data_IF_760562484336
#
_entry.id   IF_760562484336
#
_cell.length_a   1.000
_cell.length_b   1.000
_cell.length_c   1.000
_cell.angle_alpha   90.00
_cell.angle_beta   90.00
_cell.angle_gamma   90.00
#
_symmetry.space_group_name_H-M   'P 1'
#
loop_
_entity.id
_entity.type
_entity.pdbx_description
1 polymer ?
#
# COMPACT_ATOMS: atom_id res chain seq x y z
N UNK A 1 -7.81 -14.29 21.18
CA UNK A 1 -8.27 -13.00 21.21
C UNK A 1 -7.77 -11.98 20.51
N UNK A 2 -8.48 -11.39 19.38
CA UNK A 2 -7.62 -10.49 18.36
C UNK A 2 -7.48 -9.11 19.43
N UNK A 3 -6.17 -8.66 19.56
CA UNK A 3 -5.66 -7.13 20.47
C UNK A 3 -6.44 -6.34 19.53
N UNK A 4 -8.01 -5.58 20.22
CA UNK A 4 -8.43 -4.50 19.60
C UNK A 4 -7.46 -3.17 19.81
N UNK A 5 -7.03 -2.88 19.12
CA UNK A 5 -5.91 -1.28 19.23
C UNK A 5 -7.06 -0.15 19.86
N UNK A 6 -5.93 0.72 20.50
CA UNK A 6 -6.11 1.26 21.34
C UNK A 6 -7.02 2.67 20.98
N UNK A 7 -8.29 2.53 21.19
CA UNK A 7 -9.91 2.92 20.58
C UNK A 7 -9.54 3.87 21.56
N UNK A 8 -10.08 5.10 21.25
CA UNK A 8 -9.90 6.33 22.33
C UNK A 8 -8.83 7.16 22.66
N UNK A 9 -7.36 6.46 22.44
CA UNK A 9 -6.21 7.12 22.36
C UNK A 9 -6.01 7.92 21.74
N UNK A 10 -4.93 8.45 22.56
CA UNK A 10 -4.24 9.98 21.69
C UNK A 10 -2.96 9.70 21.51
N UNK A 11 -2.43 9.51 20.07
CA UNK A 11 -1.07 9.11 19.73
C UNK A 11 -0.79 11.12 19.60
N UNK A 12 0.69 10.72 20.50
CA UNK A 12 1.57 12.46 20.56
C UNK A 12 0.00 13.88 20.57
N UNK A 13 -0.63 13.10 21.88
CA UNK A 13 -1.47 13.93 22.30
C UNK A 13 -2.73 14.55 20.98
N UNK A 14 -2.01 14.18 19.68
CA UNK A 14 -2.96 14.76 19.08
C UNK A 14 -4.13 14.04 17.86
N UNK A 15 -3.56 12.81 17.52
CA UNK A 15 -4.34 11.74 17.14
C UNK A 15 -5.43 11.12 17.82
N UNK A 16 -6.86 11.22 17.90
CA UNK A 16 -7.44 10.53 18.50
C UNK A 16 -7.91 9.25 17.70
N UNK A 17 -7.52 8.28 18.40
CA UNK A 17 -7.62 6.51 17.63
C UNK A 17 -9.04 6.50 17.41
N UNK A 18 -9.85 6.15 16.39
CA UNK A 18 -10.96 5.76 16.34
C UNK A 18 -11.30 3.99 15.89
N UNK A 19 -10.96 3.18 15.00
CA UNK A 19 -11.38 2.39 14.18
C UNK A 19 -10.19 2.23 13.41
N UNK A 20 -9.78 0.43 13.11
CA UNK A 20 -8.56 -0.06 12.62
C UNK A 20 -9.55 -0.22 11.17
N UNK A 21 -8.29 0.04 10.36
CA UNK A 21 -8.86 -0.20 8.86
C UNK A 21 -8.44 -1.33 8.26
N UNK A 22 -6.83 -1.56 8.61
CA UNK A 22 -6.53 -2.87 8.38
C UNK A 22 -4.87 -3.02 9.37
N UNK A 23 -4.51 -4.06 9.04
CA UNK A 23 -3.37 -4.49 9.46
C UNK A 23 -2.44 -5.34 8.60
N UNK A 24 -1.15 -5.76 8.89
CA UNK A 24 -0.02 -6.50 8.39
C UNK A 24 0.85 -7.15 9.05
N UNK A 25 1.69 -7.39 8.47
CA UNK A 25 2.57 -7.97 9.65
C UNK A 25 3.95 -6.79 10.12
N UNK A 26 4.04 -5.81 9.83
CA UNK A 26 5.05 -4.51 10.19
C UNK A 26 3.84 -3.49 10.63
N UNK A 27 2.64 -3.42 10.74
CA UNK A 27 1.88 -2.09 10.79
C UNK A 27 0.57 -2.54 11.04
N UNK A 28 -0.23 -1.88 11.30
CA UNK A 28 -1.56 -1.50 11.50
C UNK A 28 -2.01 -0.05 11.82
N UNK A 29 -3.29 -0.24 10.69
CA UNK A 29 -3.57 1.24 10.27
C UNK A 29 -5.12 1.48 10.98
N UNK A 30 -5.32 2.78 11.60
CA UNK A 30 -6.56 3.14 12.38
C UNK A 30 -6.84 4.13 11.52
N UNK A 31 -7.98 4.56 11.45
CA UNK A 31 -8.86 5.66 11.37
C UNK A 31 -8.82 6.26 12.58
N UNK A 32 -8.73 8.25 12.69
CA UNK A 32 -8.32 8.75 13.48
C UNK A 32 -8.53 9.82 13.49
N UNK A 33 -9.10 10.88 14.28
CA UNK A 33 -8.88 12.10 14.27
C UNK A 33 -7.90 13.60 14.65
N UNK A 34 -7.68 14.24 13.91
CA UNK A 34 -6.42 15.07 14.56
C UNK A 34 -7.46 16.29 14.90
N UNK A 35 -7.05 16.57 16.42
CA UNK A 35 -8.27 17.24 17.24
C UNK A 35 -7.58 18.45 17.06
N UNK A 36 -6.00 18.73 17.00
CA UNK A 36 -6.06 20.02 16.43
C UNK A 36 -6.42 20.99 15.40
N UNK A 37 -6.30 20.36 14.02
CA UNK A 37 -6.78 20.63 12.93
C UNK A 37 -8.77 20.33 12.37
N UNK A 38 -9.05 19.43 13.45
CA UNK A 38 -10.58 18.77 13.56
C UNK A 38 -10.82 18.20 11.92
N UNK A 39 -10.17 17.24 11.73
CA UNK A 39 -10.37 16.51 10.94
C UNK A 39 -9.86 15.19 10.76
N UNK A 40 -10.79 13.79 9.91
CA UNK A 40 -10.68 12.71 9.67
C UNK A 40 -8.87 12.62 9.45
N UNK A 41 -7.98 11.56 9.79
CA UNK A 41 -7.05 11.07 9.04
C UNK A 41 -7.04 9.69 9.30
N UNK A 42 -5.76 9.17 8.54
CA UNK A 42 -5.54 7.71 8.83
C UNK A 42 -3.97 7.86 9.69
N UNK A 43 -3.93 6.86 10.60
CA UNK A 43 -2.88 6.79 11.31
C UNK A 43 -1.91 5.41 11.18
N UNK A 44 -0.90 5.37 10.47
CA UNK A 44 -0.38 4.23 10.44
C UNK A 44 0.63 4.13 11.72
N UNK A 45 0.56 3.14 12.55
CA UNK A 45 1.54 2.65 13.40
C UNK A 45 2.39 1.11 13.32
N UNK A 46 3.78 0.79 13.36
CA UNK A 46 4.51 0.36 13.46
C UNK A 46 4.27 -0.64 14.64
N UNK A 47 4.52 -1.89 13.67
CA UNK A 47 4.46 -3.11 14.29
C UNK A 47 5.83 -3.39 15.59
N UNK A 48 5.02 -3.11 17.37
CA UNK A 48 5.95 -2.93 18.12
C UNK A 48 7.62 -4.03 17.85
N UNK A 49 7.46 -5.15 17.39
CA UNK A 49 8.59 -5.84 17.01
C UNK A 49 9.23 -5.13 16.50
N UNK A 50 8.84 -4.66 15.70
CA UNK A 50 10.16 -3.76 14.50
C UNK A 50 10.65 -2.60 15.07
N UNK A 51 9.84 -1.94 16.10
CA UNK A 51 10.58 -0.29 16.89
C UNK A 51 12.22 -0.66 17.24
N UNK A 52 12.06 -1.84 17.93
CA UNK A 52 13.33 -1.99 18.42
C UNK A 52 14.63 -2.44 17.46
N UNK A 53 14.32 -2.61 15.36
CA UNK A 53 15.37 -2.59 14.77
C UNK A 53 15.84 -1.00 14.24
N UNK A 54 16.64 -0.22 14.42
CA UNK A 54 17.15 1.19 14.63
C UNK A 54 16.96 1.32 12.85
N UNK A 55 17.84 0.31 11.68
CA UNK A 55 17.89 0.34 10.48
C UNK A 55 16.40 0.05 9.98
N UNK A 56 15.53 -0.76 10.46
CA UNK A 56 13.97 -0.72 9.82
C UNK A 56 13.29 1.04 10.35
N UNK A 57 13.72 1.50 11.64
CA UNK A 57 12.95 2.59 12.09
C UNK A 57 13.42 3.89 11.03
N UNK A 58 15.20 3.55 10.83
CA UNK A 58 15.31 4.90 9.73
C UNK A 58 14.95 4.63 8.91
N UNK A 59 14.44 3.48 7.84
CA UNK A 59 14.05 3.71 6.94
C UNK A 59 12.78 3.80 6.84
N UNK A 60 12.14 3.82 7.43
CA UNK A 60 10.66 3.59 7.61
C UNK A 60 10.37 5.11 7.98
N UNK A 61 11.27 5.88 8.74
CA UNK A 61 11.34 7.26 8.63
C UNK A 61 11.46 8.24 7.07
N UNK A 62 12.50 7.83 7.25
CA UNK A 62 13.19 8.12 5.59
C UNK A 62 12.59 7.88 4.62
N UNK A 63 11.31 6.80 4.22
CA UNK A 63 11.24 7.02 3.61
C UNK A 63 9.40 7.90 3.30
N UNK A 64 8.97 7.69 4.77
CA UNK A 64 7.54 8.48 5.11
C UNK A 64 8.01 9.81 4.63
N UNK A 65 9.38 10.72 5.06
CA UNK A 65 9.68 11.91 4.29
C UNK A 65 9.64 12.14 3.01
N UNK A 66 9.98 11.26 2.12
CA UNK A 66 10.54 11.07 0.81
C UNK A 66 8.47 11.08 -0.03
N UNK A 67 7.88 10.61 0.17
CA UNK A 67 6.38 10.44 0.49
C UNK A 67 6.11 11.35 0.74
N UNK A 68 6.32 12.09 2.06
CA UNK A 68 5.43 13.22 2.20
C UNK A 68 5.72 14.60 0.87
N UNK A 69 6.81 15.03 0.24
CA UNK A 69 7.09 15.59 -0.72
C UNK A 69 6.05 15.26 -2.07
N UNK A 70 5.52 14.42 -2.27
CA UNK A 70 4.52 14.00 -3.25
C UNK A 70 2.89 14.98 -3.27
N UNK A 71 2.74 15.64 -4.12
CA UNK A 71 1.78 16.24 -3.80
C UNK A 71 0.58 16.07 -5.40
N UNK A 72 0.12 14.93 -5.15
CA UNK A 72 -0.92 14.79 -6.57
C UNK A 72 -1.84 14.05 -6.13
N UNK A 73 -3.10 14.43 -7.03
CA UNK A 73 -4.02 13.92 -6.64
C UNK A 73 -4.47 12.37 -6.54
N UNK A 74 -3.64 11.68 -7.62
CA UNK A 74 -3.66 10.19 -7.23
C UNK A 74 -2.42 9.81 -6.23
N UNK A 75 -2.00 10.43 -5.36
CA UNK A 75 -1.35 10.05 -4.07
C UNK A 75 -1.79 10.28 -2.87
N UNK A 76 -2.11 9.37 -1.95
CA UNK A 76 -2.13 9.19 -1.12
C UNK A 76 -1.22 10.38 0.17
N UNK A 77 -2.08 11.46 0.50
CA UNK A 77 -0.77 12.79 0.77
C UNK A 77 -0.50 11.83 2.44
N UNK A 78 0.95 12.11 2.59
CA UNK A 78 1.52 12.38 3.87
C UNK A 78 1.42 13.66 4.97
N UNK A 79 0.62 13.09 5.72
CA UNK A 79 0.84 14.94 6.44
C UNK A 79 1.83 14.36 8.05
N UNK A 80 2.30 14.10 8.64
CA UNK A 80 2.83 14.14 9.40
C UNK A 80 3.89 12.65 9.70
N UNK A 81 4.81 12.78 10.64
CA UNK A 81 5.79 11.46 11.33
C UNK A 81 6.43 11.65 12.02
N UNK A 82 5.92 10.88 13.11
CA UNK A 82 6.20 10.83 14.90
C UNK A 82 6.85 9.35 15.44
N UNK A 83 7.20 9.47 16.83
CA UNK A 83 7.27 8.39 17.74
C UNK A 83 6.41 9.29 18.64
N UNK A 84 5.54 7.88 19.25
CA UNK A 84 4.63 8.41 20.57
C UNK A 84 4.94 7.12 20.93
N UNK A 85 5.58 7.22 22.73
CA UNK A 85 6.15 5.91 23.42
C UNK A 85 6.38 5.20 22.85
N UNK A 86 7.70 5.59 22.18
CA UNK A 86 8.76 4.55 21.30
C UNK A 86 8.33 3.76 20.22
N UNK A 87 6.81 4.44 19.90
CA UNK A 87 5.62 3.97 18.49
C UNK A 87 5.97 4.88 17.54
N UNK A 88 6.40 4.45 16.45
CA UNK A 88 6.85 5.00 15.54
C UNK A 88 5.48 5.46 14.69
N UNK A 89 5.11 6.11 14.08
CA UNK A 89 3.71 6.31 13.26
C UNK A 89 3.79 7.34 12.28
N UNK A 90 3.16 7.12 11.18
CA UNK A 90 2.80 8.11 9.74
C UNK A 90 0.92 8.53 10.15
N UNK A 91 1.23 9.40 9.97
CA UNK A 91 -0.20 10.34 9.83
C UNK A 91 -0.91 10.37 8.08
N UNK A 92 -1.46 10.51 7.33
CA UNK A 92 -2.10 10.55 6.59
C UNK A 92 -3.10 11.15 6.24
N UNK A 93 -3.76 11.05 4.45
CA UNK A 93 -5.05 11.41 4.28
C UNK A 93 -5.77 10.28 4.43
N UNK A 94 -6.95 10.27 5.43
CA UNK A 94 -8.19 8.75 4.49
C UNK A 94 -8.84 9.20 3.68
N UNK A 95 -8.86 8.40 2.85
CA UNK A 95 -8.91 8.24 1.62
C UNK A 95 -10.87 7.51 2.14
N UNK A 96 -11.99 8.43 1.89
CA UNK A 96 -13.01 7.76 2.08
C UNK A 96 -13.45 7.15 1.31
N UNK A 97 -12.98 6.13 0.54
CA UNK A 97 -13.27 4.79 -0.33
C UNK A 97 -13.34 3.16 -0.53
N UNK A 98 -13.10 2.52 -1.42
CA UNK A 98 -13.07 1.16 -1.49
C UNK A 98 -11.45 0.50 -1.89
N UNK A 99 -10.93 -0.36 -1.31
CA UNK A 99 -9.53 -0.55 -1.73
C UNK A 99 -9.67 -1.24 -3.59
N UNK A 100 -9.15 -1.45 -4.62
CA UNK A 100 -9.03 -1.94 -6.03
C UNK A 100 -9.25 -4.02 -5.00
N UNK A 101 -8.56 -4.13 -4.32
CA UNK A 101 -9.04 -5.65 -3.21
C UNK A 101 -10.14 -5.66 -3.00
N UNK A 102 -10.88 -4.54 -2.24
CA UNK A 102 -12.52 -4.95 -1.83
C UNK A 102 -13.10 -5.14 -3.36
N UNK A 103 -12.99 -4.50 -4.24
CA UNK A 103 -13.62 -4.30 -5.46
C UNK A 103 -13.27 -5.73 -6.12
N UNK A 104 -12.32 -5.72 -5.63
CA UNK A 104 -12.26 -7.82 -6.96
C UNK A 104 -13.20 -8.42 -5.79
N UNK A 105 -13.16 -8.62 -4.51
CA UNK A 105 -13.76 -9.39 -3.79
C UNK A 105 -15.23 -9.14 -3.75
N UNK A 106 -16.18 -7.93 -3.72
CA UNK A 106 -17.21 -7.69 -4.19
C UNK A 106 -18.05 -7.95 -5.52
N UNK A 107 -17.13 -7.37 -6.32
CA UNK A 107 -17.31 -7.91 -8.00
C UNK A 107 -16.37 -8.95 -8.68
N UNK A 108 -15.83 -9.93 -7.92
CA UNK A 108 -14.87 -10.85 -8.90
C UNK A 108 -14.17 -10.35 -9.45
N UNK A 109 -14.81 -9.49 -10.65
CA UNK A 109 -13.59 -8.19 -11.81
C UNK A 109 -14.81 -7.26 -12.16
N UNK A 110 -13.98 -6.28 -12.40
CA UNK A 110 -14.38 -5.13 -12.69
C UNK A 110 -14.82 -4.55 -14.56
N UNK A 111 -15.40 -3.75 -14.89
CA UNK A 111 -15.50 -3.88 -16.21
C UNK A 111 -14.21 -3.27 -16.95
N UNK A 112 -14.23 -3.53 -18.24
CA UNK A 112 -13.23 -2.75 -18.87
C UNK A 112 -12.84 -1.28 -18.65
N UNK A 113 -13.88 -0.67 -18.60
CA UNK A 113 -13.56 0.93 -18.51
C UNK A 113 -13.31 1.04 -17.32
N UNK A 114 -13.92 0.85 -16.09
CA UNK A 114 -13.32 0.87 -14.78
C UNK A 114 -11.86 0.73 -14.43
N UNK A 115 -11.82 -0.15 -15.48
CA UNK A 115 -10.33 -1.09 -15.32
C UNK A 115 -9.11 -0.17 -15.74
N UNK A 116 -9.36 0.12 -16.93
CA UNK A 116 -8.89 1.47 -17.62
C UNK A 116 -8.77 2.69 -16.92
N UNK A 117 -9.95 2.98 -16.69
CA UNK A 117 -9.69 4.34 -15.83
C UNK A 117 -8.36 4.16 -14.44
N UNK A 118 -9.07 3.59 -13.83
CA UNK A 118 -7.81 2.93 -12.89
C UNK A 118 -6.31 3.02 -13.14
N UNK A 119 -6.10 2.01 -14.25
CA UNK A 119 -4.89 2.10 -14.79
C UNK A 119 -4.27 3.40 -15.12
N UNK A 120 -4.97 4.35 -15.86
CA UNK A 120 -5.06 5.75 -16.31
C UNK A 120 -4.27 6.60 -15.07
N UNK A 121 -4.87 6.63 -14.25
CA UNK A 121 -4.80 7.30 -13.04
C UNK A 121 -3.64 6.75 -12.13
N UNK A 122 -3.56 5.88 -11.80
CA UNK A 122 -2.35 4.96 -10.89
C UNK A 122 -1.07 5.37 -11.74
N UNK A 123 -1.03 5.20 -13.07
CA UNK A 123 0.05 5.90 -14.31
C UNK A 123 0.31 6.91 -13.97
N UNK A 124 -0.78 8.19 -13.83
CA UNK A 124 -0.35 9.29 -13.44
C UNK A 124 0.54 9.68 -12.44
N UNK A 125 -0.49 9.01 -11.05
CA UNK A 125 0.56 9.02 -9.69
C UNK A 125 1.96 7.86 -9.73
N UNK A 126 2.47 6.65 -10.01
CA UNK A 126 3.59 6.42 -10.41
C UNK A 126 4.36 7.74 -11.36
N UNK A 127 4.21 8.15 -12.46
CA UNK A 127 4.90 8.97 -13.62
C UNK A 127 5.23 10.02 -12.35
N UNK A 128 4.42 10.48 -11.88
CA UNK A 128 4.57 11.45 -10.82
C UNK A 128 5.95 11.17 -9.26
N UNK A 129 5.67 10.01 -9.16
CA UNK A 129 6.22 9.84 -8.20
C UNK A 129 7.96 9.55 -8.94
N UNK A 130 8.01 8.85 -9.52
CA UNK A 130 9.19 8.49 -10.65
C UNK A 130 10.21 9.22 -11.00
N UNK A 131 9.63 10.49 -11.40
CA UNK A 131 9.97 11.71 -11.74
C UNK A 131 10.10 12.38 -10.56
N UNK A 132 10.26 11.99 -9.47
CA UNK A 132 10.88 13.00 -8.29
C UNK A 132 11.58 11.47 -7.31
N UNK A 133 12.08 10.49 -8.25
CA UNK A 133 13.18 9.09 -8.26
C UNK A 133 12.50 8.36 -6.66
N UNK A 134 10.88 8.19 -6.46
CA UNK A 134 10.49 7.58 -5.60
C UNK A 134 9.49 6.09 -6.24
N UNK A 135 9.89 5.10 -5.92
CA UNK A 135 9.59 3.89 -6.51
C UNK A 135 8.87 3.59 -5.52
N UNK A 136 7.44 2.92 -6.34
CA UNK A 136 6.58 2.46 -5.18
C UNK A 136 6.49 1.32 -4.53
N UNK A 137 6.96 0.10 -5.38
CA UNK A 137 7.45 -1.19 -5.10
C UNK A 137 6.68 -2.27 -4.20
N UNK A 138 5.11 -1.79 -4.76
CA UNK A 138 4.35 -2.44 -3.66
C UNK A 138 2.53 -2.40 -4.40
N UNK A 139 2.91 -2.11 -5.59
CA UNK A 139 1.70 -1.69 -6.25
C UNK A 139 0.98 -2.93 -6.46
N UNK A 140 -0.18 -3.14 -6.15
CA UNK A 140 -1.62 -3.91 -5.82
C UNK A 140 -2.98 -3.82 -5.51
N UNK A 141 -3.73 -4.33 -5.49
CA UNK A 141 -5.16 -4.05 -5.51
C UNK A 141 -5.30 -3.23 -4.49
N UNK A 142 -4.63 -3.90 -3.09
CA UNK A 142 -5.03 -3.20 -1.65
C UNK A 142 -4.85 -2.27 -1.77
N UNK A 143 -3.32 -1.52 -2.73
CA UNK A 143 -3.13 -0.06 -2.53
C UNK A 143 -3.19 0.95 -3.28
N UNK A 144 -4.61 0.50 -4.01
CA UNK A 144 -4.93 1.14 -4.92
C UNK A 144 -6.52 1.54 -4.46
N UNK A 145 -6.45 2.95 -3.52
CA UNK A 145 -7.99 3.50 -3.35
C UNK A 145 -8.68 4.20 -4.46
N UNK A 146 -9.77 3.83 -4.42
CA UNK A 146 -11.28 3.71 -5.29
C UNK A 146 -11.96 4.48 -4.22
N UNK A 147 -12.15 6.26 -5.09
CA UNK A 147 -13.31 6.74 -4.25
C UNK A 147 -14.56 7.32 -5.62
N UNK A 148 -15.54 7.64 -5.46
CA UNK A 148 -16.63 7.21 -5.99
C UNK A 148 -17.02 6.28 -7.07
N UNK A 149 -17.02 6.30 -9.03
CA UNK A 149 -17.27 5.46 -9.62
C UNK A 149 -19.17 4.98 -9.70
N UNK A 150 -18.59 3.62 -10.58
CA UNK A 150 -20.10 3.49 -10.99
C UNK A 150 -21.39 2.86 -10.06
N UNK A 151 -20.49 1.91 -8.81
CA UNK A 151 -21.04 2.08 -7.68
C UNK A 151 -21.53 3.03 -6.24
N UNK A 152 -20.60 4.18 -6.95
CA UNK A 152 -20.95 4.67 -5.57
C UNK A 152 -21.44 6.65 -6.13
N UNK A 153 -21.48 6.98 -7.67
CA UNK A 153 -21.81 8.01 -8.02
C UNK A 153 -20.97 8.87 -8.19
N UNK A 154 -21.03 9.53 -9.01
CA UNK A 154 -19.83 11.13 -9.61
C UNK A 154 -18.53 10.36 -10.00
N UNK A 155 -17.44 10.71 -10.39
CA UNK A 155 -15.99 11.03 -11.12
C UNK A 155 -15.21 9.65 -10.33
N UNK A 156 -14.93 9.12 -10.41
CA UNK A 156 -14.19 8.14 -10.08
C UNK A 156 -12.57 8.89 -9.67
N UNK A 157 -11.94 8.79 -8.11
CA UNK A 157 -10.66 9.41 -8.50
C UNK A 157 -10.05 8.09 -7.95
N UNK A 158 -8.90 7.56 -8.55
CA UNK A 158 -8.33 6.45 -7.81
C UNK A 158 -6.50 7.20 -6.62
N UNK A 159 -6.48 6.87 -5.72
CA UNK A 159 -4.89 7.38 -4.74
C UNK A 159 -4.16 5.99 -4.38
N UNK A 160 -3.08 6.26 -5.19
CA UNK A 160 -1.77 5.35 -4.85
C UNK A 160 -1.35 5.11 -2.86
N UNK A 161 -1.65 4.29 -2.76
CA UNK A 161 -1.75 3.94 -1.14
C UNK A 161 -0.67 3.16 -0.54
N UNK A 162 0.01 3.26 0.80
CA UNK A 162 1.25 2.66 1.03
C UNK A 162 2.54 2.13 -0.09
N UNK A 163 3.02 3.22 -0.13
CA UNK A 163 4.73 3.40 -1.10
C UNK A 163 5.51 2.32 0.00
N UNK A 164 5.91 1.55 -0.74
CA UNK A 164 6.18 0.28 -0.11
C UNK A 164 7.68 0.45 0.79
N UNK A 165 7.52 1.96 1.71
CA UNK A 165 8.06 2.55 3.19
C UNK A 165 8.90 1.29 3.32
N UNK A 166 8.94 0.05 4.11
CA UNK A 166 9.56 -0.91 4.66
C UNK A 166 9.87 -2.09 3.54
N UNK A 167 9.97 -2.46 2.45
CA UNK A 167 10.01 -3.79 1.71
C UNK A 167 11.29 -3.69 1.55
N UNK A 168 12.16 -2.43 1.38
CA UNK A 168 13.57 -2.88 0.65
C UNK A 168 14.56 -3.71 1.66
N UNK A 169 14.37 -4.14 3.03
CA UNK A 169 14.60 -5.27 3.47
C UNK A 169 13.78 -6.17 3.77
N UNK A 170 12.68 -6.77 3.30
CA UNK A 170 12.02 -7.93 3.60
C UNK A 170 12.12 -8.86 2.18
N UNK A 171 12.82 -8.10 1.29
CA UNK A 171 13.32 -9.23 -0.12
C UNK A 171 14.29 -10.20 0.63
N UNK A 172 14.40 -10.32 1.50
CA UNK A 172 16.09 -11.11 2.19
C UNK A 172 14.93 -12.08 2.93
N UNK A 173 13.80 -11.37 3.63
CA UNK A 173 13.19 -12.74 3.84
C UNK A 173 11.70 -12.56 3.92
N UNK A 174 11.37 -12.62 3.02
CA UNK A 174 10.39 -13.00 1.79
C UNK A 174 10.73 -14.80 1.63
N UNK A 175 12.01 -15.08 1.09
CA UNK A 175 12.04 -16.18 1.63
C UNK A 175 11.71 -17.33 2.67
N UNK A 176 11.85 -16.54 3.96
CA UNK A 176 11.86 -17.71 5.07
C UNK A 176 10.34 -18.13 5.60
N UNK A 177 9.36 -16.92 4.92
CA UNK A 177 8.19 -17.40 5.80
C UNK A 177 7.03 -17.57 4.78
N UNK A 178 6.08 -18.86 5.11
CA UNK A 178 5.41 -19.20 4.14
C UNK A 178 4.05 -18.19 4.04
N UNK A 179 3.76 -17.52 3.99
CA UNK A 179 2.37 -16.84 4.25
C UNK A 179 2.19 -15.50 3.59
N UNK A 180 3.64 -15.20 2.52
CA UNK A 180 3.83 -14.30 1.47
C UNK A 180 2.88 -14.59 0.34
N UNK A 181 2.38 -15.90 -0.15
CA UNK A 181 1.98 -16.01 -1.36
C UNK A 181 1.21 -14.91 -2.08
N UNK A 182 0.03 -14.33 -1.84
CA UNK A 182 -1.11 -13.51 -2.39
C UNK A 182 0.03 -12.28 -2.67
N UNK A 183 0.36 -11.47 -1.98
CA UNK A 183 1.40 -10.59 -2.25
C UNK A 183 2.56 -10.98 -3.40
N UNK A 184 3.09 -11.62 -3.11
CA UNK A 184 4.33 -12.06 -4.44
C UNK A 184 3.88 -12.14 -5.36
N UNK A 185 2.14 -12.63 -5.98
CA UNK A 185 1.45 -12.50 -7.15
C UNK A 185 2.01 -11.35 -8.24
N UNK A 186 2.57 -10.15 -7.22
CA UNK A 186 2.29 -8.83 -8.28
C UNK A 186 3.62 -8.82 -8.08
N UNK A 187 5.05 -9.27 -7.72
CA UNK A 187 6.49 -8.69 -7.41
C UNK A 187 6.66 -8.39 -9.50
N UNK A 188 7.79 -7.81 -9.68
CA UNK A 188 8.16 -7.88 -11.36
C UNK A 188 9.30 -9.06 -11.06
N UNK A 189 9.61 -9.76 -12.10
CA UNK A 189 10.73 -10.63 -12.30
C UNK A 189 12.18 -10.38 -11.91
N UNK A 190 12.70 -9.16 -11.82
CA UNK A 190 13.73 -8.73 -11.18
C UNK A 190 13.87 -8.57 -9.68
N UNK A 191 12.40 -7.75 -9.19
CA UNK A 191 12.20 -8.12 -7.68
C UNK A 191 12.10 -9.83 -6.79
N UNK A 192 11.40 -10.82 -7.24
CA UNK A 192 11.08 -11.92 -7.40
C UNK A 192 12.85 -12.68 -6.99
N UNK A 193 13.59 -12.36 -7.77
CA UNK A 193 14.88 -12.66 -7.86
C UNK A 193 15.98 -11.81 -7.00
N UNK A 194 15.14 -10.88 -5.85
CA UNK A 194 15.98 -10.20 -4.90
C UNK A 194 16.68 -8.57 -5.68
N UNK A 195 16.55 -8.21 -6.70
CA UNK A 195 17.10 -7.49 -6.98
C UNK A 195 16.77 -5.99 -7.09
N UNK A 196 16.99 -4.86 -7.18
CA UNK A 196 16.54 -3.72 -6.67
C UNK A 196 15.17 -3.54 -7.59
N UNK A 197 13.81 -2.88 -7.38
CA UNK A 197 13.07 -2.69 -7.89
C UNK A 197 13.31 -0.90 -8.61
N UNK A 198 12.59 -1.55 -9.48
CA UNK A 198 12.90 0.10 -10.49
C UNK A 198 11.25 0.77 -11.02
N UNK A 199 11.21 1.99 -11.85
CA UNK A 199 10.16 2.33 -12.11
C UNK A 199 9.42 1.03 -13.02
N UNK A 200 10.54 0.05 -13.75
CA UNK A 200 9.47 -0.78 -14.45
C UNK A 200 8.86 -1.90 -14.40
N UNK A 201 9.37 -1.78 -12.56
CA UNK A 201 8.44 -2.79 -11.96
C UNK A 201 7.31 -2.25 -11.15
N UNK A 202 7.30 -1.44 -10.81
CA UNK A 202 5.96 -0.46 -10.63
C UNK A 202 4.95 -0.96 -11.69
N UNK A 203 5.30 -0.41 -13.00
CA UNK A 203 4.46 -0.58 -14.09
C UNK A 203 3.97 -2.28 -14.33
N UNK A 204 5.22 -3.05 -14.21
CA UNK A 204 4.86 -4.68 -14.74
C UNK A 204 3.66 -4.89 -13.37
N UNK A 205 3.83 -4.73 -11.99
CA UNK A 205 3.43 -4.84 -10.98
C UNK A 205 1.50 -4.08 -11.49
N UNK A 206 1.85 -2.85 -11.71
CA UNK A 206 0.12 -2.31 -12.68
C UNK A 206 -0.84 -3.25 -13.44
N UNK A 207 0.44 -3.92 -14.32
CA UNK A 207 -0.06 -4.68 -15.53
C UNK A 207 -0.60 -6.09 -14.69
N UNK A 208 0.01 -6.52 -13.64
CA UNK A 208 -0.89 -7.87 -12.92
C UNK A 208 -1.56 -7.44 -12.23
N UNK A 209 -2.31 -5.79 -11.94
CA UNK A 209 -3.61 -5.71 -10.94
C UNK A 209 -4.27 -5.60 -12.57
N UNK A 210 -4.33 -5.02 -13.36
CA UNK A 210 -4.81 -4.63 -14.56
C UNK A 210 -5.31 -5.88 -15.30
N UNK A 211 -4.66 -6.76 -15.20
CA UNK A 211 -5.25 -8.18 -15.71
C UNK A 211 -6.27 -9.01 -14.71
N UNK A 212 -5.72 -8.66 -13.51
CA UNK A 212 -6.79 -9.40 -12.61
C UNK A 212 -8.25 -8.72 -12.23
N UNK A 213 -8.11 -7.31 -12.43
CA UNK A 213 -9.24 -5.94 -12.55
C UNK A 213 -10.15 -6.82 -13.80
N UNK A 214 -9.40 -6.95 -14.81
CA UNK A 214 -10.17 -7.51 -16.96
C UNK A 214 -10.41 -9.17 -16.59
N UNK A 215 -10.15 -9.85 -15.81
CA UNK A 215 -10.00 -11.59 -16.31
C UNK A 215 -10.78 -12.25 -13.98
N UNK A 216 -10.51 -11.38 -13.41
CA UNK A 216 -10.55 -11.76 -11.97
C UNK A 216 -9.50 -12.86 -11.86
N UNK A 217 -8.71 -12.87 -12.55
CA UNK A 217 -7.75 -14.06 -11.78
C UNK A 217 -6.30 -13.39 -11.89
N UNK A 218 -5.26 -14.28 -11.08
CA UNK A 218 -4.27 -13.49 -11.48
C UNK A 218 -3.23 -14.21 -12.82
N UNK A 219 -2.44 -13.25 -13.14
CA UNK A 219 -2.00 -14.35 -14.61
C UNK A 219 -1.09 -15.22 -14.46
N UNK A 220 -0.54 -15.67 -13.21
CA UNK A 220 0.38 -16.63 -12.36
C UNK A 220 0.06 -16.88 -11.19
N UNK A 221 -0.12 -17.99 -11.25
CA UNK A 221 -0.76 -18.58 -9.91
C UNK A 221 0.58 -20.00 -9.78
N UNK A 222 0.91 -20.19 -8.41
CA UNK A 222 2.04 -20.93 -7.83
C UNK A 222 1.88 -20.99 -5.96
N UNK A 223 2.37 -22.25 -6.02
CA UNK A 223 2.07 -22.42 -4.49
C UNK A 223 3.34 -21.57 -3.88
N UNK A 224 4.58 -21.40 -4.33
CA UNK A 224 5.20 -20.57 -3.82
C UNK A 224 5.91 -19.75 -4.86
N UNK A 225 6.90 -18.68 -3.94
CA UNK A 225 7.34 -17.49 -4.97
C UNK A 225 8.21 -17.99 -5.15
N UNK A 226 9.27 -19.70 -5.66
CA UNK A 226 10.32 -19.94 -6.85
C UNK A 226 9.13 -20.44 -7.60
N UNK A 227 8.20 -21.14 -7.78
CA UNK A 227 7.19 -21.51 -8.58
C UNK A 227 6.78 -20.10 -9.45
N UNK A 228 6.33 -19.15 -8.86
CA UNK A 228 5.69 -17.97 -9.55
C UNK A 228 7.32 -17.47 -10.13
N UNK A 229 8.17 -17.03 -9.63
CA UNK A 229 9.17 -16.62 -10.44
C UNK A 229 9.91 -17.38 -11.42
N UNK A 230 9.31 -18.83 -11.38
CA UNK A 230 9.80 -19.54 -12.68
C UNK A 230 8.59 -19.82 -13.86
N UNK A 231 7.88 -19.20 -13.68
CA UNK A 231 6.37 -18.94 -14.42
C UNK A 231 6.71 -17.82 -15.48
N UNK A 232 6.90 -16.34 -14.09
CA UNK A 232 6.95 -15.43 -14.67
C UNK A 232 8.21 -15.10 -16.13
N UNK A 233 8.96 -16.16 -15.65
CA UNK A 233 10.25 -16.41 -16.81
C UNK A 233 10.08 -16.90 -18.19
N UNK A 234 9.44 -17.95 -17.74
CA UNK A 234 9.01 -19.32 -18.71
C UNK A 234 7.84 -18.66 -19.91
N UNK A 235 6.90 -17.98 -19.55
CA UNK A 235 5.72 -17.51 -20.10
C UNK A 235 5.11 -16.39 -20.12
#
# INVERSE_FOLDING_TARGET
MSPRGPKGELISDRYRIEDRLGSGGMSSVFRATDTILERTVAVKILAEHLSDDERFVARFRREALAVAKLVHPNIVQVYDTGIDSGRHYIVMEYVRGRSGAQLLQAEGKLDPETSVDIGVQACAGLDYAHRHRIIHRDVKPGNLMIIGGPAGGGDMTVKLADFGIARASEQTRITQVGSVVGTAAYLAPEQARGEEATPSSDVYSLGVVLYQFLTGRLPYEGASLAELAVRQQSE
#
